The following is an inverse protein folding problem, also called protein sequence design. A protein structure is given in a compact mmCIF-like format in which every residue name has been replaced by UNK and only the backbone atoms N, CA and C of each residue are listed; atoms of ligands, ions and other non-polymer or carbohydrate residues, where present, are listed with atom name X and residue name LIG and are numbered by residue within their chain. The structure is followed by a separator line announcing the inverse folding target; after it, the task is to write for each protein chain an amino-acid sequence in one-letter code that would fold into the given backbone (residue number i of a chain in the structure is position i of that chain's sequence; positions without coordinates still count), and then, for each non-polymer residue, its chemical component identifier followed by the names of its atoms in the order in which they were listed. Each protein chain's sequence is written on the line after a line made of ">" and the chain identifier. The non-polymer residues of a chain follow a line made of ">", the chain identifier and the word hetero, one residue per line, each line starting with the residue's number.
data_IF_223696967722
#
_entry.id   IF_223696967722
#
_cell.length_a   1.000
_cell.length_b   1.000
_cell.length_c   1.000
_cell.angle_alpha   90.00
_cell.angle_beta   90.00
_cell.angle_gamma   90.00
#
_symmetry.space_group_name_H-M   'P 1'
#
loop_
_entity.id
_entity.type
_entity.pdbx_description
1 polymer ?
#
# COMPACT_ATOMS: atom_id res chain seq x y z
N UNK A 1 5.21 -46.88 16.03
CA UNK A 1 5.40 -45.33 16.38
C UNK A 1 5.11 -44.29 15.11
N UNK A 2 4.01 -43.42 15.17
CA UNK A 2 3.93 -42.38 14.31
C UNK A 2 5.49 -41.67 14.18
N UNK A 3 5.49 -41.24 13.18
CA UNK A 3 4.89 -39.53 12.09
C UNK A 3 5.27 -39.67 10.59
N UNK A 4 4.27 -39.41 10.19
CA UNK A 4 3.85 -39.28 9.22
C UNK A 4 3.91 -37.76 8.48
N UNK A 5 4.95 -37.53 7.77
CA UNK A 5 5.34 -36.08 7.47
C UNK A 5 4.54 -35.47 6.44
N UNK A 6 3.55 -35.22 6.73
CA UNK A 6 2.31 -34.96 5.23
C UNK A 6 3.32 -33.53 4.69
N UNK A 7 3.26 -33.76 3.94
CA UNK A 7 3.52 -32.09 3.08
C UNK A 7 2.57 -31.41 2.77
N UNK A 8 1.94 -31.21 3.21
CA UNK A 8 0.83 -30.81 2.84
C UNK A 8 0.88 -28.68 2.85
N UNK A 9 0.48 -29.21 1.56
CA UNK A 9 0.19 -27.23 1.22
C UNK A 9 0.82 -25.99 1.44
N UNK A 10 1.75 -25.59 0.71
CA UNK A 10 2.18 -24.11 0.84
C UNK A 10 1.91 -23.75 -0.81
N UNK A 11 0.57 -24.36 -1.65
CA UNK A 11 0.34 -23.59 -2.94
C UNK A 11 -0.62 -22.63 -2.60
N UNK A 12 0.04 -21.64 -2.11
CA UNK A 12 -0.35 -19.82 -1.48
C UNK A 12 -0.73 -19.91 -2.86
N UNK A 13 -1.74 -20.20 -3.82
CA UNK A 13 -2.85 -19.43 -4.22
C UNK A 13 -3.62 -18.52 -4.53
N UNK A 14 -2.49 -16.94 -4.97
CA UNK A 14 -2.69 -15.95 -4.19
C UNK A 14 -3.43 -15.72 -5.66
N UNK A 15 -4.69 -15.79 -5.84
CA UNK A 15 -5.30 -15.56 -6.44
C UNK A 15 -5.22 -13.83 -6.61
N UNK A 16 -4.23 -13.38 -7.37
CA UNK A 16 -4.57 -11.93 -7.89
C UNK A 16 -5.72 -11.74 -8.56
N UNK A 17 -6.84 -11.12 -7.53
CA UNK A 17 -7.90 -10.57 -8.19
C UNK A 17 -7.30 -9.23 -8.69
N UNK A 18 -7.22 -8.95 -9.50
CA UNK A 18 -7.13 -7.54 -9.88
C UNK A 18 -8.77 -7.10 -10.02
N UNK A 19 -9.11 -6.98 -8.88
CA UNK A 19 -10.40 -5.92 -8.62
C UNK A 19 -10.40 -4.90 -10.02
N UNK A 20 -11.23 -4.97 -10.46
CA UNK A 20 -11.77 -3.97 -11.67
C UNK A 20 -12.42 -2.74 -10.79
N UNK A 21 -11.60 -1.53 -10.36
CA UNK A 21 -12.60 -0.64 -9.61
C UNK A 21 -13.90 -0.04 -10.38
N UNK A 22 -14.66 -0.81 -10.34
CA UNK A 22 -15.95 -0.35 -10.93
C UNK A 22 -16.45 0.85 -10.77
N UNK A 23 -16.61 1.53 -9.44
CA UNK A 23 -17.30 2.25 -8.90
C UNK A 23 -16.50 3.27 -7.74
N UNK A 24 -17.00 4.29 -7.15
CA UNK A 24 -16.82 5.35 -6.10
C UNK A 24 -17.39 4.72 -5.09
N UNK A 25 -17.96 4.07 -4.86
CA UNK A 25 -18.69 3.18 -3.79
C UNK A 25 -18.02 1.84 -3.16
N UNK A 26 -17.15 1.15 -4.51
CA UNK A 26 -16.29 -0.13 -3.79
C UNK A 26 -14.82 0.68 -3.70
N UNK A 27 -14.28 2.23 -3.50
CA UNK A 27 -12.96 2.56 -2.99
C UNK A 27 -12.75 2.26 -1.43
N UNK A 28 -13.61 2.14 -0.82
CA UNK A 28 -13.95 2.11 0.43
C UNK A 28 -13.29 0.61 0.71
N UNK A 29 -13.92 -0.50 0.36
CA UNK A 29 -13.90 -1.78 0.16
C UNK A 29 -12.35 -2.36 -0.50
N UNK A 30 -11.91 -1.37 -1.40
CA UNK A 30 -10.37 -1.48 -2.50
C UNK A 30 -9.29 -1.11 -1.34
N UNK A 31 -9.46 -0.09 -0.58
CA UNK A 31 -8.64 0.52 0.39
C UNK A 31 -8.32 -0.38 1.41
N UNK A 32 -9.73 -0.92 2.05
CA UNK A 32 -9.86 -2.03 3.17
C UNK A 32 -8.52 -3.47 2.67
N UNK A 33 -8.62 -3.85 1.28
CA UNK A 33 -8.20 -4.77 1.17
C UNK A 33 -6.50 -4.23 0.83
N UNK A 34 -6.23 -2.64 0.27
CA UNK A 34 -4.56 -2.32 0.21
C UNK A 34 -4.39 -2.38 1.76
N UNK A 35 -4.73 -2.20 2.52
CA UNK A 35 -4.44 -1.45 4.02
C UNK A 35 -4.49 -3.20 4.42
N UNK A 36 -4.80 -4.12 4.20
CA UNK A 36 -4.38 -5.42 4.81
C UNK A 36 -2.73 -6.06 4.03
N UNK A 37 -2.70 -6.20 2.58
CA UNK A 37 -1.74 -6.62 2.18
C UNK A 37 -0.45 -5.71 2.46
N UNK A 38 -0.81 -4.06 3.05
CA UNK A 38 0.27 -2.92 3.20
C UNK A 38 0.65 -3.61 5.08
N UNK A 39 -0.17 -4.30 5.92
CA UNK A 39 0.50 -5.15 7.11
C UNK A 39 1.37 -6.01 7.05
N UNK A 40 1.85 -6.48 5.60
CA UNK A 40 2.31 -7.84 5.31
C UNK A 40 3.92 -6.88 5.18
N UNK A 41 4.25 -5.46 5.05
CA UNK A 41 5.13 -4.71 5.22
C UNK A 41 6.09 -4.76 6.20
N UNK A 42 5.57 -4.77 7.40
CA UNK A 42 6.10 -4.41 8.86
C UNK A 42 7.54 -4.55 9.42
N UNK A 43 8.27 -5.41 7.91
CA UNK A 43 9.80 -5.58 8.63
C UNK A 43 10.92 -6.24 7.64
N UNK A 44 10.33 -6.03 6.43
CA UNK A 44 11.31 -5.92 5.32
C UNK A 44 10.94 -5.45 4.19
N UNK A 45 11.74 -4.67 3.55
CA UNK A 45 11.82 -4.39 2.49
C UNK A 45 11.41 -5.32 1.49
N UNK A 46 10.68 -5.34 0.69
CA UNK A 46 9.69 -6.18 -0.19
C UNK A 46 9.09 -5.30 -1.67
N UNK A 47 9.96 -4.94 -2.52
CA UNK A 47 9.71 -4.20 -3.81
C UNK A 47 8.88 -4.72 -4.46
N UNK A 48 8.18 -5.98 -4.46
CA UNK A 48 7.16 -6.75 -5.29
C UNK A 48 6.05 -6.04 -4.67
N UNK A 49 5.73 -6.43 -3.25
CA UNK A 49 4.46 -5.70 -2.19
C UNK A 49 4.15 -4.69 -2.33
N UNK A 50 5.21 -3.66 -2.51
CA UNK A 50 5.32 -2.15 -2.36
C UNK A 50 4.83 -1.48 -3.93
N UNK A 51 5.33 -2.35 -4.91
CA UNK A 51 4.97 -2.06 -6.29
C UNK A 51 3.78 -2.66 -6.50
N UNK A 52 2.76 -3.79 -6.39
CA UNK A 52 1.68 -4.06 -5.99
C UNK A 52 0.90 -2.51 -5.33
N UNK A 53 0.91 -2.68 -4.38
CA UNK A 53 0.52 -1.60 -3.46
C UNK A 53 0.39 0.02 -4.15
N UNK A 54 1.35 0.21 -4.96
CA UNK A 54 1.52 2.14 -5.67
C UNK A 54 0.61 1.41 -6.96
N UNK A 55 0.37 0.53 -7.25
CA UNK A 55 0.13 0.18 -8.46
C UNK A 55 -1.72 0.19 -8.57
N UNK A 56 -2.03 -0.42 -7.21
CA UNK A 56 -3.24 -0.09 -6.89
C UNK A 56 -3.98 1.08 -6.10
N UNK A 57 -2.84 1.69 -5.47
CA UNK A 57 -3.22 2.85 -5.54
C UNK A 57 -3.13 3.79 -6.20
N UNK A 58 -2.30 4.28 -7.92
CA UNK A 58 -2.43 4.39 -8.86
C UNK A 58 -3.74 4.16 -9.71
N UNK A 59 -4.24 2.72 -9.42
CA UNK A 59 -5.61 2.74 -10.56
C UNK A 59 -6.77 3.53 -9.74
N UNK A 60 -6.64 3.81 -8.08
CA UNK A 60 -7.31 4.49 -7.66
C UNK A 60 -7.77 5.82 -7.82
N UNK A 61 -6.55 6.56 -8.33
CA UNK A 61 -6.16 7.67 -8.79
C UNK A 61 -7.26 9.05 -9.66
N UNK A 62 -8.02 8.01 -10.16
CA UNK A 62 -8.68 8.08 -11.30
C UNK A 62 -10.30 8.51 -10.42
N UNK A 63 -10.34 8.00 -8.92
CA UNK A 63 -11.71 7.86 -8.38
C UNK A 63 -11.67 9.05 -6.96
N UNK A 64 -10.05 9.36 -6.92
CA UNK A 64 -9.69 9.93 -5.69
C UNK A 64 -8.11 10.70 -5.84
N UNK A 65 -8.26 11.52 -6.55
CA UNK A 65 -7.01 12.09 -6.81
C UNK A 65 -6.03 12.35 -5.31
N UNK A 66 -6.40 12.70 -4.48
CA UNK A 66 -5.37 12.81 -3.61
C UNK A 66 -4.81 11.38 -2.73
N UNK A 67 -5.33 9.82 -3.31
CA UNK A 67 -4.57 8.72 -3.60
C UNK A 67 -4.55 8.76 -1.55
N UNK A 68 -6.18 8.36 -1.05
CA UNK A 68 -5.81 8.50 0.92
C UNK A 68 -5.56 7.20 0.77
N UNK A 69 -5.51 6.10 -0.12
CA UNK A 69 -4.47 4.51 0.44
C UNK A 69 -3.44 4.62 0.61
N UNK A 70 -2.68 5.79 0.07
CA UNK A 70 -0.78 5.61 0.40
C UNK A 70 -0.90 6.15 2.00
N UNK A 71 -1.95 6.06 2.76
CA UNK A 71 -2.15 6.18 3.84
C UNK A 71 -0.94 4.53 4.16
N UNK A 72 -1.57 3.70 3.98
CA UNK A 72 -1.01 2.53 4.34
C UNK A 72 0.30 2.16 3.78
N UNK A 73 0.46 2.78 3.07
CA UNK A 73 2.30 2.49 2.78
C UNK A 73 3.13 3.65 3.72
N UNK A 74 2.17 4.52 4.60
CA UNK A 74 3.15 5.91 4.78
C UNK A 74 3.82 5.54 5.88
N UNK A 75 3.83 4.51 6.98
CA UNK A 75 4.62 4.04 7.90
C UNK A 75 5.90 3.02 7.14
N UNK A 76 5.73 2.78 6.63
CA UNK A 76 7.00 1.33 5.54
C UNK A 76 7.88 2.68 5.26
N UNK A 77 7.25 3.85 4.63
CA UNK A 77 8.19 4.73 3.73
C UNK A 77 8.97 5.55 4.57
N UNK A 78 8.54 5.40 6.10
CA UNK A 78 9.09 6.52 7.09
C UNK A 78 10.39 5.77 7.12
N UNK A 79 10.44 4.52 7.11
CA UNK A 79 11.24 3.15 7.76
C UNK A 79 12.15 3.34 6.50
N UNK A 80 11.58 3.02 5.58
CA UNK A 80 12.17 2.77 4.05
C UNK A 80 11.80 3.56 2.68
N UNK A 81 12.77 4.88 3.02
CA UNK A 81 11.74 5.52 2.09
C UNK A 81 12.77 5.55 0.49
N UNK A 82 13.94 5.05 0.51
CA UNK A 82 14.83 4.43 -0.80
C UNK A 82 14.36 3.32 -1.63
N UNK A 83 13.41 2.58 -1.00
CA UNK A 83 12.93 1.19 -1.50
C UNK A 83 11.25 1.82 -1.99
N UNK A 84 10.55 2.84 -1.70
CA UNK A 84 9.67 2.78 -2.38
C UNK A 84 9.66 3.95 -3.15
N UNK A 85 11.02 5.21 -3.11
CA UNK A 85 11.41 5.66 -4.12
C UNK A 85 12.27 4.68 -5.49
N UNK A 86 12.69 3.73 -5.58
CA UNK A 86 13.23 2.84 -6.20
C UNK A 86 11.85 2.24 -7.30
N UNK A 87 10.89 1.98 -6.34
CA UNK A 87 10.53 1.11 -6.52
C UNK A 87 9.17 1.55 -7.57
N UNK A 88 8.60 3.37 -7.03
CA UNK A 88 8.14 4.12 -8.38
C UNK A 88 8.94 4.59 -9.19
N UNK A 89 9.81 4.70 -9.41
CA UNK A 89 10.49 5.30 -9.84
C UNK A 89 10.62 3.92 -11.02
N UNK A 90 10.85 2.53 -10.94
CA UNK A 90 10.97 1.04 -11.60
C UNK A 90 9.35 1.28 -12.42
N UNK A 91 8.19 1.39 -11.66
CA UNK A 91 7.10 1.34 -12.34
C UNK A 91 5.90 2.18 -12.82
N UNK A 92 6.89 3.44 -12.65
CA UNK A 92 5.80 4.68 -13.03
C UNK A 92 6.43 5.73 -13.71
N UNK A 93 5.78 6.69 -14.63
CA UNK A 93 6.76 7.99 -14.72
C UNK A 93 7.28 8.43 -14.10
N UNK A 94 8.21 9.33 -14.37
CA UNK A 94 9.24 10.51 -13.39
C UNK A 94 7.84 11.16 -12.56
N UNK A 95 6.92 11.95 -13.30
CA UNK A 95 5.81 12.56 -13.02
C UNK A 95 4.86 11.78 -12.08
N UNK A 96 4.53 10.86 -12.15
CA UNK A 96 3.47 10.19 -11.57
C UNK A 96 4.84 9.58 -9.93
N UNK A 97 5.78 9.11 -10.01
CA UNK A 97 6.72 8.72 -9.32
C UNK A 97 7.15 10.48 -7.88
N UNK A 98 7.12 11.26 -8.47
CA UNK A 98 7.50 12.83 -7.90
C UNK A 98 6.08 12.90 -7.37
N UNK A 99 5.00 13.00 -7.79
CA UNK A 99 3.39 13.01 -7.37
C UNK A 99 3.28 11.89 -6.28
N UNK A 100 3.44 10.61 -6.29
CA UNK A 100 3.78 9.83 -5.15
C UNK A 100 4.38 10.08 -4.24
N UNK A 101 5.47 10.10 -4.37
CA UNK A 101 6.60 10.63 -3.17
C UNK A 101 6.15 12.06 -2.35
N UNK A 102 6.02 13.29 -3.19
CA UNK A 102 5.55 14.24 -2.62
C UNK A 102 4.17 14.05 -1.86
N UNK A 103 2.94 12.90 -2.33
CA UNK A 103 1.75 12.97 -1.35
C UNK A 103 2.67 11.81 -0.26
N UNK A 104 2.55 11.22 -0.30
CA UNK A 104 3.75 10.26 0.87
C UNK A 104 4.31 11.53 1.73
N UNK A 105 5.12 11.79 1.47
CA UNK A 105 6.02 12.97 2.27
C UNK A 105 4.83 14.09 2.97
N UNK A 106 3.43 14.81 2.34
CA UNK A 106 2.87 15.45 3.06
C UNK A 106 1.76 14.52 4.51
N UNK A 107 1.42 13.28 4.08
CA UNK A 107 0.93 11.98 4.67
C UNK A 107 1.40 11.80 6.26
N UNK A 108 3.01 11.44 5.71
CA UNK A 108 3.95 11.81 6.88
C UNK A 108 4.02 12.22 7.61
N UNK A 109 4.39 14.23 7.34
CA UNK A 109 4.23 15.31 7.92
C UNK A 109 2.43 15.17 9.06
N UNK A 110 1.57 14.69 8.08
CA UNK A 110 0.35 14.82 9.03
C UNK A 110 0.25 14.22 10.33
N UNK A 111 1.06 12.42 9.93
CA UNK A 111 0.83 11.54 10.92
C UNK A 111 1.67 11.85 12.11
N UNK A 112 2.71 12.83 12.08
CA UNK A 112 3.82 13.38 12.83
C UNK A 112 3.07 14.77 13.72
N UNK A 113 2.41 15.26 13.05
CA UNK A 113 1.18 16.80 13.33
C UNK A 113 0.44 16.61 14.67
N UNK A 114 -0.38 15.47 14.49
CA UNK A 114 -1.19 14.84 15.22
C UNK A 114 -2.39 15.53 15.95
N UNK A 115 -2.69 16.58 14.65
CA UNK A 115 -4.12 17.00 15.21
C UNK A 115 -4.93 15.98 14.89
N UNK A 116 -5.71 15.02 15.88
CA UNK A 116 -6.35 14.03 16.24
C UNK A 116 -7.75 15.13 16.47
N UNK A 117 -8.65 15.68 15.88
CA UNK A 117 -9.76 16.08 15.58
C UNK A 117 -10.64 15.82 16.80
N UNK A 118 -10.52 14.62 17.43
CA UNK A 118 -11.02 14.34 18.73
C UNK A 118 -10.82 14.40 19.89
N UNK A 119 -9.72 15.64 20.16
CA UNK A 119 -8.83 15.95 21.37
C UNK A 119 -8.78 17.29 21.27
N UNK A 120 -10.20 17.95 21.85
CA UNK A 120 -10.39 19.06 22.16
C UNK A 120 -10.82 18.56 23.48
N UNK A 121 -11.38 19.48 24.74
CA UNK A 121 -11.33 18.88 25.72
C UNK A 121 -12.96 19.21 26.29
#
# INVERSE_FOLDING_TARGET
>A
MKVIISLMMLTLSIQLNASELESKSDLKAHYAEIAQKAKLLKSVPDDELVGEILVECMKARKYDPNIFCLESVTEFFRYFPQTVERVSLKNFSKEESDFILKRLNVLNGEAILGNDPSSEP
#
